data_IF_262669207934
#
_entry.id   IF_262669207934
#
_cell.length_a   1.000
_cell.length_b   1.000
_cell.length_c   1.000
_cell.angle_alpha   90.00
_cell.angle_beta   90.00
_cell.angle_gamma   90.00
#
_symmetry.space_group_name_H-M   'P 1'
#
loop_
_entity.id
_entity.type
_entity.pdbx_description
1 polymer ?
#
# COMPACT_ATOMS: atom_id res chain seq x y z
N UNK A 1 -23.17 -13.03 8.99
CA UNK A 1 -22.42 -11.23 8.87
C UNK A 1 -21.01 -11.71 8.28
N UNK A 2 -20.53 -11.76 7.41
CA UNK A 2 -19.38 -11.81 7.00
C UNK A 2 -17.75 -11.14 7.88
N UNK A 3 -17.61 -11.97 8.89
CA UNK A 3 -17.14 -10.92 9.43
C UNK A 3 -15.62 -11.45 9.20
N UNK A 4 -14.96 -11.27 7.79
CA UNK A 4 -14.04 -11.76 7.16
C UNK A 4 -13.07 -11.05 6.89
N UNK A 5 -11.56 -12.07 6.93
CA UNK A 5 -10.19 -11.23 6.94
C UNK A 5 -10.31 -10.41 5.87
N UNK A 6 -11.08 -9.65 5.14
CA UNK A 6 -11.28 -8.70 4.28
C UNK A 6 -11.72 -7.42 4.41
N UNK A 7 -11.96 -7.17 5.61
CA UNK A 7 -12.76 -5.94 5.64
C UNK A 7 -11.75 -4.79 6.02
N UNK A 8 -10.31 -5.55 6.10
CA UNK A 8 -9.77 -4.41 6.59
C UNK A 8 -8.24 -3.82 5.30
N UNK A 9 -8.49 -2.94 5.09
CA UNK A 9 -7.48 -2.08 4.09
C UNK A 9 -5.93 -2.75 4.41
N UNK A 10 -5.49 -3.69 3.11
CA UNK A 10 -4.16 -3.96 2.99
C UNK A 10 -3.00 -3.14 2.43
N UNK A 11 -2.50 -2.27 3.83
CA UNK A 11 -1.57 -1.97 3.56
C UNK A 11 -1.01 -1.86 4.65
N UNK A 12 0.26 -2.23 4.82
CA UNK A 12 1.69 -1.99 6.06
C UNK A 12 2.63 -0.56 6.06
N UNK A 13 2.77 -0.87 7.47
CA UNK A 13 4.09 0.58 8.09
C UNK A 13 5.55 -0.87 8.00
N UNK A 14 6.53 -0.07 7.48
CA UNK A 14 6.54 0.76 6.50
C UNK A 14 5.62 1.06 5.21
N UNK A 15 5.60 2.30 4.62
CA UNK A 15 5.31 2.02 2.43
C UNK A 15 6.64 2.00 2.23
N UNK A 16 7.36 0.51 2.14
CA UNK A 16 8.34 0.47 1.03
C UNK A 16 7.72 -0.08 -0.68
N UNK A 17 6.61 -0.29 -0.61
CA UNK A 17 5.92 -0.97 -1.67
C UNK A 17 6.00 -0.38 -2.69
N UNK A 18 4.71 1.49 -2.12
CA UNK A 18 4.72 2.29 -2.97
C UNK A 18 5.70 2.79 -3.81
N UNK A 19 7.16 2.94 -2.87
CA UNK A 19 8.02 4.02 -3.45
C UNK A 19 8.93 2.37 -4.23
N UNK A 20 9.10 0.98 -4.31
CA UNK A 20 9.61 0.46 -5.01
C UNK A 20 8.98 -0.07 -6.43
N UNK A 21 7.26 -0.15 -6.57
CA UNK A 21 6.53 0.10 -7.65
C UNK A 21 6.82 1.39 -8.45
N UNK A 22 7.28 2.33 -7.89
CA UNK A 22 7.65 3.92 -8.40
C UNK A 22 8.79 3.77 -9.12
N UNK A 23 9.58 2.77 -8.76
CA UNK A 23 10.83 2.75 -9.06
C UNK A 23 11.24 1.85 -10.25
N UNK A 24 9.97 0.65 -9.93
CA UNK A 24 10.10 0.06 -11.55
C UNK A 24 9.20 0.33 -12.24
N UNK A 25 8.31 0.89 -12.36
CA UNK A 25 7.57 1.72 -13.41
C UNK A 25 8.43 2.92 -14.16
N UNK A 26 9.74 3.35 -13.43
CA UNK A 26 10.56 4.16 -13.95
C UNK A 26 11.67 3.95 -14.71
N UNK A 27 12.08 2.84 -14.05
CA UNK A 27 13.42 1.93 -14.99
C UNK A 27 12.96 0.85 -15.67
N UNK A 28 11.54 0.58 -16.07
CA UNK A 28 10.66 -0.26 -16.64
C UNK A 28 11.08 -1.87 -16.54
N UNK A 29 11.85 -1.75 -15.12
CA UNK A 29 12.30 -3.51 -14.81
C UNK A 29 12.03 -3.55 -13.67
N UNK A 30 11.14 -5.12 -13.23
CA UNK A 30 11.56 -4.81 -11.52
C UNK A 30 12.77 -4.49 -10.52
N UNK A 31 12.70 -3.75 -10.00
CA UNK A 31 13.83 -3.85 -9.03
C UNK A 31 14.49 -4.11 -7.89
N UNK A 32 13.13 -5.22 -7.11
CA UNK A 32 13.02 -6.37 -6.35
C UNK A 32 12.38 -7.58 -6.22
N UNK A 33 12.80 -8.61 -5.60
CA UNK A 33 12.23 -9.41 -5.41
C UNK A 33 12.58 -10.86 -6.98
N UNK A 34 11.52 -11.99 -6.70
CA UNK A 34 12.72 -13.22 -7.84
C UNK A 34 12.53 -12.33 -9.14
N UNK A 35 12.21 -11.75 -9.55
CA UNK A 35 11.74 -10.87 -11.04
C UNK A 35 13.26 -9.69 -11.08
N UNK A 36 13.81 -9.57 -10.08
CA UNK A 36 14.76 -8.37 -10.60
C UNK A 36 15.79 -8.35 -11.68
N UNK A 37 15.89 -6.99 -12.29
CA UNK A 37 16.37 -7.13 -13.49
C UNK A 37 15.42 -7.77 -14.99
N UNK A 38 14.54 -8.13 -14.06
CA UNK A 38 13.32 -8.75 -15.57
C UNK A 38 12.23 -7.43 -15.96
N UNK A 39 11.91 -7.01 -17.29
CA UNK A 39 11.28 -6.21 -17.76
C UNK A 39 9.90 -6.41 -17.51
N UNK A 40 9.63 -5.22 -17.35
CA UNK A 40 7.89 -5.35 -16.78
C UNK A 40 7.28 -5.81 -18.14
N UNK A 41 6.48 -6.87 -18.04
CA UNK A 41 5.38 -7.04 -18.99
C UNK A 41 4.43 -6.19 -19.09
N UNK A 42 3.36 -5.49 -20.18
CA UNK A 42 2.64 -4.75 -20.75
C UNK A 42 1.53 -4.35 -19.53
N UNK A 43 0.99 -5.56 -19.24
CA UNK A 43 0.12 -5.43 -18.08
C UNK A 43 0.57 -5.28 -16.57
N UNK A 44 1.95 -5.56 -15.96
CA UNK A 44 2.57 -5.40 -15.34
C UNK A 44 3.20 -3.54 -15.47
N UNK A 45 3.30 -3.04 -16.56
CA UNK A 45 3.62 -1.76 -16.68
C UNK A 45 2.51 -0.67 -16.74
N UNK A 46 1.61 -1.07 -17.06
CA UNK A 46 0.08 -0.71 -17.21
C UNK A 46 -0.93 -0.73 -16.07
N UNK A 47 -2.19 -0.83 -16.23
CA UNK A 47 -3.39 -0.27 -15.51
C UNK A 47 -3.19 -1.07 -13.61
N UNK A 48 -2.96 -2.19 -13.97
CA UNK A 48 -2.44 -2.95 -12.43
C UNK A 48 -1.12 -3.03 -11.90
N UNK A 49 -0.32 -2.27 -12.45
CA UNK A 49 1.19 -1.99 -12.14
C UNK A 49 1.42 -1.46 -10.76
N UNK A 50 0.57 -1.73 -9.44
CA UNK A 50 0.92 -1.46 -8.16
C UNK A 50 0.27 0.26 -8.03
N UNK A 51 -0.49 1.19 -8.95
CA UNK A 51 -1.19 2.76 -8.77
C UNK A 51 -2.27 2.25 -7.80
N UNK A 52 -3.74 1.21 -7.84
CA UNK A 52 -4.26 0.99 -6.76
C UNK A 52 -3.51 0.75 -5.61
N UNK A 53 -2.69 -0.33 -5.68
CA UNK A 53 -1.64 -0.43 -4.64
C UNK A 53 -1.43 0.89 -3.69
N UNK A 54 -0.71 1.57 -4.51
CA UNK A 54 0.09 2.88 -3.98
C UNK A 54 -0.87 3.95 -3.05
N UNK A 55 -2.45 4.06 -3.92
CA UNK A 55 -3.26 4.56 -3.29
C UNK A 55 -4.02 4.09 -2.25
N UNK A 56 -3.71 2.88 -2.32
CA UNK A 56 -4.46 2.14 -1.08
C UNK A 56 -3.39 2.59 0.22
N UNK A 57 -1.88 2.74 -0.04
CA UNK A 57 -0.73 2.68 1.46
C UNK A 57 -0.57 3.80 1.36
N UNK A 58 -0.89 5.10 0.08
CA UNK A 58 -0.87 6.65 0.56
C UNK A 58 -2.07 6.77 1.67
N UNK A 59 -3.24 6.69 1.50
CA UNK A 59 -4.39 6.81 2.18
C UNK A 59 -4.03 6.03 3.36
N UNK A 60 -3.75 5.21 3.88
CA UNK A 60 -3.42 3.59 5.20
C UNK A 60 -2.42 5.03 5.65
N UNK A 61 -1.26 5.28 5.14
CA UNK A 61 -0.07 6.01 5.76
C UNK A 61 -0.42 7.29 5.90
N UNK A 62 -1.38 8.03 5.36
CA UNK A 62 -2.21 9.26 5.75
C UNK A 62 -2.92 9.15 6.75
N UNK A 63 -4.02 8.72 7.01
CA UNK A 63 -4.42 8.18 8.34
C UNK A 63 -3.46 7.80 9.51
N UNK A 64 -2.84 7.06 9.02
CA UNK A 64 -1.95 6.60 10.19
C UNK A 64 -0.88 7.97 11.12
N UNK A 65 -0.33 8.75 10.07
CA UNK A 65 0.18 9.61 10.74
C UNK A 65 -0.65 10.77 11.30
N UNK A 66 -1.77 11.15 10.43
CA UNK A 66 -2.87 11.62 11.70
C UNK A 66 -2.92 11.24 12.63
N UNK A 67 -3.61 9.81 13.27
CA UNK A 67 -3.97 9.35 14.43
C UNK A 67 -2.95 9.64 15.38
N UNK A 68 -1.16 9.51 14.78
CA UNK A 68 -0.53 9.43 15.72
C UNK A 68 -0.19 11.12 16.14
N UNK A 69 -0.23 11.73 15.08
CA UNK A 69 -0.40 13.57 15.51
C UNK A 69 -1.86 13.78 16.24
N UNK A 70 -2.61 12.83 16.54
CA UNK A 70 -3.47 13.41 17.29
C UNK A 70 -3.39 12.57 18.59
N UNK A 71 -1.95 12.04 18.74
CA UNK A 71 -1.87 11.51 20.38
C UNK A 71 -1.90 9.81 20.29
N UNK A 72 -2.41 9.24 19.44
CA UNK A 72 -2.75 8.18 19.39
C UNK A 72 -1.79 7.38 19.74
N UNK A 73 -1.77 6.04 20.45
CA UNK A 73 -0.73 5.02 20.02
C UNK A 73 -0.22 4.66 19.41
N UNK A 74 0.90 3.67 18.43
CA UNK A 74 1.38 2.95 17.36
C UNK A 74 0.22 2.12 16.87
N UNK A 75 -0.61 1.27 18.25
CA UNK A 75 -1.44 -0.17 17.56
C UNK A 75 -2.71 0.98 17.08
N UNK A 76 -2.98 2.00 17.87
CA UNK A 76 -4.31 2.38 17.47
C UNK A 76 -4.34 3.31 16.21
N UNK A 77 -3.77 4.02 16.02
CA UNK A 77 -2.93 4.23 14.47
C UNK A 77 -3.06 3.36 13.70
N UNK A 78 -2.41 2.31 13.41
CA UNK A 78 -2.67 0.95 12.73
C UNK A 78 -3.94 0.46 12.84
N UNK A 79 -4.83 0.28 13.62
CA UNK A 79 -5.99 0.18 13.69
C UNK A 79 -7.06 1.10 12.74
N UNK A 80 -7.20 2.30 13.33
CA UNK A 80 -7.52 3.36 12.15
C UNK A 80 -7.10 2.98 10.97
N UNK A 81 -6.14 3.46 10.96
CA UNK A 81 -5.47 3.30 8.94
C UNK A 81 -6.03 2.41 8.68
N UNK A 82 -6.57 0.83 8.80
CA UNK A 82 -6.52 -0.51 8.40
C UNK A 82 -8.24 -0.48 8.71
N UNK A 83 -8.99 0.20 9.20
CA UNK A 83 -10.58 0.21 9.01
C UNK A 83 -11.52 0.93 7.64
N UNK A 84 -11.73 -0.04 6.57
CA UNK A 84 -12.47 0.54 6.05
C UNK A 84 -13.50 1.86 6.62
N UNK A 85 -14.25 2.83 5.84
CA UNK A 85 -15.14 3.66 6.55
C UNK A 85 -16.13 3.38 6.39
N UNK A 86 -17.10 3.02 7.60
CA UNK A 86 -18.43 2.61 7.06
C UNK A 86 -19.22 3.42 6.65
N UNK A 87 -19.83 2.80 5.26
CA UNK A 87 -20.70 3.71 4.12
C UNK A 87 -22.04 3.91 5.14
#
# INVERSE_FOLDING_TARGET
MANGKYNNRRWSVPNKRAKAYAADRRAKVHTYGPKEGKELTDYEAGIRSGYLQAQSDSAGLYKYKKALAEGKSKKEAREISQRKGRG
#
